data_IF_096230749491
#
_entry.id   IF_096230749491
#
_cell.length_a   1.000
_cell.length_b   1.000
_cell.length_c   1.000
_cell.angle_alpha   90.00
_cell.angle_beta   90.00
_cell.angle_gamma   90.00
#
_symmetry.space_group_name_H-M   'P 1'
#
loop_
_entity.id
_entity.type
_entity.pdbx_description
1 polymer ?
#
# COMPACT_ATOMS: atom_id res chain seq x y z
N UNK A 1 -0.07 14.97 16.19
CA UNK A 1 1.56 14.78 17.08
C UNK A 1 1.92 14.66 15.84
N UNK A 2 3.63 15.20 15.96
CA UNK A 2 4.91 14.71 15.12
C UNK A 2 5.71 14.13 15.85
N UNK A 3 5.89 13.10 15.53
CA UNK A 3 7.65 12.92 16.58
C UNK A 3 8.55 12.74 15.17
N UNK A 4 9.71 13.07 15.73
CA UNK A 4 10.94 13.06 14.99
C UNK A 4 11.77 11.47 15.28
N UNK A 5 12.49 11.16 14.08
CA UNK A 5 13.38 10.08 14.05
C UNK A 5 14.78 10.16 12.97
N UNK A 6 15.58 9.30 12.76
CA UNK A 6 16.32 9.87 12.37
C UNK A 6 16.58 8.16 11.34
N UNK A 7 16.78 8.69 9.04
CA UNK A 7 17.01 7.88 8.57
C UNK A 7 18.44 7.66 8.22
N UNK A 8 18.86 6.56 7.64
CA UNK A 8 20.01 6.09 7.27
C UNK A 8 20.23 5.86 5.67
N UNK A 9 20.25 6.89 5.00
CA UNK A 9 20.20 7.10 3.60
C UNK A 9 21.95 6.69 3.30
N UNK A 10 22.47 5.54 2.08
CA UNK A 10 23.59 5.56 1.50
C UNK A 10 23.95 7.29 0.72
N UNK A 11 25.26 7.43 0.29
CA UNK A 11 25.43 8.89 -0.80
C UNK A 11 24.75 8.75 -1.65
N UNK A 12 24.61 7.49 -2.61
CA UNK A 12 24.07 8.00 -3.97
C UNK A 12 22.20 7.89 -3.67
N UNK A 13 21.49 7.84 -2.81
CA UNK A 13 20.17 7.92 -2.59
C UNK A 13 19.66 9.50 -2.14
N UNK A 14 21.02 9.65 -1.12
CA UNK A 14 20.77 10.96 -0.44
C UNK A 14 20.91 12.49 -1.55
N UNK A 15 21.68 12.20 -2.39
CA UNK A 15 21.74 12.85 -3.79
C UNK A 15 20.80 12.63 -4.55
N UNK A 16 20.03 11.19 -4.93
CA UNK A 16 18.42 11.61 -5.52
C UNK A 16 17.81 12.50 -4.76
N UNK A 17 17.67 12.10 -3.50
CA UNK A 17 16.66 12.86 -2.48
C UNK A 17 17.30 14.05 -2.76
N UNK A 18 17.99 14.23 -2.60
CA UNK A 18 18.57 16.42 -2.72
C UNK A 18 18.05 16.73 -4.43
N UNK A 19 18.54 15.99 -5.14
CA UNK A 19 17.90 16.69 -6.56
C UNK A 19 16.27 16.91 -6.64
N UNK A 20 15.17 15.55 -5.77
CA UNK A 20 14.07 15.56 -6.22
C UNK A 20 13.73 17.00 -5.21
N UNK A 21 14.25 17.15 -3.91
CA UNK A 21 13.94 18.03 -3.30
C UNK A 21 13.96 19.86 -4.07
N UNK A 22 14.94 20.20 -4.34
CA UNK A 22 15.07 21.15 -5.25
C UNK A 22 14.09 20.99 -6.46
N UNK A 23 13.99 20.10 -7.45
CA UNK A 23 12.84 20.32 -8.32
C UNK A 23 11.95 20.62 -8.32
N UNK A 24 11.27 20.05 -6.81
CA UNK A 24 9.96 19.81 -6.58
C UNK A 24 9.18 21.25 -5.89
N UNK A 25 10.56 22.25 -5.20
CA UNK A 25 10.48 23.12 -4.11
C UNK A 25 10.24 22.35 -2.77
N UNK A 26 10.62 21.26 -2.23
CA UNK A 26 10.10 20.84 -1.10
C UNK A 26 11.26 20.49 -0.32
N UNK A 27 11.11 20.15 1.26
CA UNK A 27 12.32 19.67 1.98
C UNK A 27 11.96 17.98 1.57
N UNK A 28 13.50 17.69 2.30
CA UNK A 28 13.46 16.43 2.50
C UNK A 28 13.13 15.84 3.51
N UNK A 29 12.62 16.21 4.48
CA UNK A 29 12.08 15.75 5.15
C UNK A 29 10.44 15.64 4.87
N UNK A 30 9.88 16.78 4.20
CA UNK A 30 8.52 16.88 3.79
C UNK A 30 8.76 15.29 2.71
N UNK A 31 8.92 15.42 1.39
CA UNK A 31 9.70 14.27 1.00
C UNK A 31 9.52 12.58 1.36
N UNK A 32 10.51 12.70 2.29
CA UNK A 32 10.88 11.44 3.13
C UNK A 32 9.25 11.42 3.78
N UNK A 33 8.57 12.10 4.56
CA UNK A 33 7.36 11.83 5.58
C UNK A 33 6.21 11.34 4.73
N UNK A 34 6.30 12.13 3.08
CA UNK A 34 5.37 11.59 2.01
C UNK A 34 5.66 10.13 1.69
N UNK A 35 6.43 10.10 1.46
CA UNK A 35 7.45 8.34 0.83
C UNK A 35 6.93 7.72 2.27
N UNK A 36 7.20 7.94 3.38
CA UNK A 36 6.88 6.86 4.18
C UNK A 36 5.17 6.84 4.50
N UNK A 37 4.50 7.91 4.58
CA UNK A 37 2.52 8.08 4.78
C UNK A 37 2.48 6.89 3.85
N UNK A 38 2.73 7.39 2.22
CA UNK A 38 2.08 6.42 0.92
C UNK A 38 2.44 4.84 1.46
N UNK A 39 3.72 4.44 2.01
CA UNK A 39 4.18 3.42 1.89
C UNK A 39 3.93 2.68 3.38
N UNK A 40 3.55 3.45 4.29
CA UNK A 40 2.40 2.74 5.20
C UNK A 40 1.33 2.36 5.32
N UNK A 41 0.75 3.57 4.61
CA UNK A 41 -1.11 3.38 4.30
C UNK A 41 -1.21 2.32 3.32
N UNK A 42 -0.51 2.23 1.93
CA UNK A 42 -0.34 1.19 1.25
C UNK A 42 -0.38 -0.52 2.40
N UNK A 43 0.71 -0.55 2.59
CA UNK A 43 0.73 -1.84 3.57
C UNK A 43 0.22 -2.03 4.60
N UNK A 44 -0.84 -1.15 5.30
CA UNK A 44 -1.29 -1.26 6.44
C UNK A 44 -2.45 -1.72 5.95
N UNK A 45 -3.20 -1.39 5.08
CA UNK A 45 -4.32 -1.77 4.48
C UNK A 45 -3.84 -3.32 3.52
N UNK A 46 -3.42 -3.27 2.86
CA UNK A 46 -2.86 -4.98 2.48
C UNK A 46 -2.75 -6.19 3.62
N UNK A 47 -1.77 -6.03 4.90
CA UNK A 47 -1.81 -6.92 5.95
C UNK A 47 -2.87 -6.85 6.54
N UNK A 48 -4.12 -5.79 6.67
CA UNK A 48 -5.21 -6.05 7.60
C UNK A 48 -6.31 -6.81 6.72
N UNK A 49 -6.38 -6.38 5.32
CA UNK A 49 -7.10 -7.33 4.76
C UNK A 49 -7.12 -9.26 4.82
N UNK A 50 -5.41 -9.30 4.64
CA UNK A 50 -4.73 -10.68 4.48
C UNK A 50 -5.30 -11.53 6.53
N UNK A 51 -4.84 -10.32 7.40
CA UNK A 51 -5.39 -11.08 8.36
C UNK A 51 -6.70 -11.79 8.96
N UNK A 52 -7.60 -10.67 7.79
CA UNK A 52 -9.02 -10.18 8.03
C UNK A 52 -9.21 -11.72 7.71
N UNK A 53 -9.51 -12.08 6.55
CA UNK A 53 -9.09 -13.47 5.72
C UNK A 53 -8.74 -14.35 5.77
N UNK A 54 -8.05 -14.69 6.57
CA UNK A 54 -7.30 -15.79 7.36
C UNK A 54 -7.70 -15.95 8.90
N UNK A 55 -8.23 -15.06 9.26
CA UNK A 55 -9.03 -15.29 10.68
C UNK A 55 -10.97 -15.60 9.81
N UNK A 56 -11.56 -15.26 8.92
CA UNK A 56 -11.99 -16.03 8.30
C UNK A 56 -12.52 -16.99 7.87
N UNK A 57 -11.08 -17.94 7.18
CA UNK A 57 -10.85 -19.09 6.67
C UNK A 57 -10.64 -20.00 8.20
N UNK A 58 -10.02 -19.78 9.41
CA UNK A 58 -9.97 -19.81 10.19
C UNK A 58 -11.48 -19.97 11.03
N UNK A 59 -12.46 -19.76 10.44
CA UNK A 59 -13.95 -19.76 10.99
C UNK A 59 -14.62 -20.47 10.21
N UNK A 60 -14.24 -21.33 8.98
CA UNK A 60 -14.69 -21.94 7.83
C UNK A 60 -15.49 -20.78 7.34
N UNK A 61 -15.58 -19.80 7.08
CA UNK A 61 -16.44 -18.62 6.38
C UNK A 61 -15.56 -18.50 4.82
N UNK A 62 -15.91 -19.57 4.19
CA UNK A 62 -15.88 -19.60 2.49
C UNK A 62 -16.80 -19.69 1.94
N UNK A 63 -17.12 -18.96 0.64
CA UNK A 63 -17.89 -18.97 -0.22
C UNK A 63 -17.93 -20.20 -0.94
N UNK A 64 -19.77 -20.16 -1.01
CA UNK A 64 -19.90 -21.77 -1.82
C UNK A 64 -19.14 -21.98 -3.22
N UNK A 65 -19.90 -22.88 -4.08
CA UNK A 65 -19.34 -22.81 -5.62
C UNK A 65 -20.26 -22.36 -6.20
N UNK A 66 -21.20 -22.21 -5.88
CA UNK A 66 -22.26 -21.13 -6.49
C UNK A 66 -22.17 -19.66 -6.29
N UNK A 67 -21.39 -19.15 -5.39
CA UNK A 67 -21.00 -17.88 -5.02
C UNK A 67 -20.29 -17.73 -5.54
N UNK A 68 -19.35 -18.28 -6.00
CA UNK A 68 -17.96 -18.38 -6.47
C UNK A 68 -18.21 -18.16 -7.99
N UNK A 69 -19.39 -18.91 -8.30
CA UNK A 69 -19.76 -18.61 -10.34
C UNK A 69 -20.16 -17.23 -10.57
N UNK A 70 -20.96 -16.91 -9.53
CA UNK A 70 -21.26 -15.66 -9.54
C UNK A 70 -20.70 -14.58 -9.64
N UNK A 71 -19.53 -14.20 -8.50
CA UNK A 71 -17.86 -14.02 -8.14
C UNK A 71 -17.64 -13.57 -9.66
N UNK A 72 -17.12 -14.59 -9.83
CA UNK A 72 -16.48 -15.02 -11.63
C UNK A 72 -16.91 -14.54 -12.72
N UNK A 73 -18.35 -14.15 -12.64
CA UNK A 73 -18.95 -13.87 -13.68
C UNK A 73 -18.83 -12.10 -13.64
N UNK A 74 -19.09 -11.73 -12.40
CA UNK A 74 -18.83 -10.24 -12.05
C UNK A 74 -17.81 -9.61 -12.54
N UNK A 75 -16.79 -10.56 -12.45
CA UNK A 75 -15.29 -10.13 -12.81
C UNK A 75 -14.63 -10.10 -14.05
N UNK A 76 -15.59 -11.12 -14.81
CA UNK A 76 -15.36 -11.13 -16.48
C UNK A 76 -15.99 -10.40 -16.66
N UNK A 77 -17.17 -9.69 -16.32
CA UNK A 77 -17.71 -8.12 -16.76
C UNK A 77 -17.36 -7.20 -16.74
N UNK A 78 -16.51 -6.73 -15.28
CA UNK A 78 -15.56 -5.87 -15.28
C UNK A 78 -14.77 -5.53 -16.39
N UNK A 79 -13.67 -6.90 -16.32
CA UNK A 79 -12.09 -6.89 -17.08
C UNK A 79 -12.88 -6.69 -18.55
N UNK A 80 -14.11 -7.05 -19.22
CA UNK A 80 -14.61 -6.68 -20.47
C UNK A 80 -15.13 -5.31 -20.88
N UNK A 81 -15.34 -4.53 -19.73
CA UNK A 81 -15.65 -3.32 -20.01
C UNK A 81 -14.82 -2.29 -20.10
N UNK A 82 -13.32 -2.56 -19.88
CA UNK A 82 -12.21 -1.35 -19.95
C UNK A 82 -11.46 -1.38 -21.24
#
# INVERSE_FOLDING_TARGET
>A
MTAAFTIRLDDEMLAKLDALAADTDRSRSWIAAKAIESYVELNAWQIEQIKAGLAEADRGEFVTEAELDEIEAEIQAKIHRQ
#
